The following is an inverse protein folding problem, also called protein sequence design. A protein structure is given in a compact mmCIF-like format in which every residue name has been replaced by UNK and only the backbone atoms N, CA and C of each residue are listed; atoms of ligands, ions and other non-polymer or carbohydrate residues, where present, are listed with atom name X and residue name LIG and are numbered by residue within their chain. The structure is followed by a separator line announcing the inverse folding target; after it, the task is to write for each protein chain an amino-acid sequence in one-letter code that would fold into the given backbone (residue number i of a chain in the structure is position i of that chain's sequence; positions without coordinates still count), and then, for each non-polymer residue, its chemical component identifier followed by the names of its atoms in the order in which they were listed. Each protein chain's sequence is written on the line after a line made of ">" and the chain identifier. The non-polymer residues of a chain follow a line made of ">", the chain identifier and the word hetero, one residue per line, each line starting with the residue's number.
data_IF_403637900705
#
_entry.id   IF_403637900705
#
_cell.length_a   1.000
_cell.length_b   1.000
_cell.length_c   1.000
_cell.angle_alpha   90.00
_cell.angle_beta   90.00
_cell.angle_gamma   90.00
#
_symmetry.space_group_name_H-M   'P 1'
#
loop_
_entity.id
_entity.type
_entity.pdbx_description
1 polymer ?
#
# COMPACT_ATOMS: atom_id res chain seq x y z
N UNK A 1 -11.38 6.43 16.03
CA UNK A 1 -11.67 4.98 16.51
C UNK A 1 -11.95 4.14 15.16
N UNK A 2 -12.03 2.36 15.48
CA UNK A 2 -11.56 1.87 14.26
C UNK A 2 -13.29 1.35 13.83
N UNK A 3 -13.28 1.17 12.50
CA UNK A 3 -14.26 0.90 11.58
C UNK A 3 -14.58 -0.76 11.43
N UNK A 4 -14.21 -1.18 12.10
CA UNK A 4 -14.44 -3.23 11.81
C UNK A 4 -13.97 -3.25 10.51
N UNK A 5 -12.91 -2.81 9.98
CA UNK A 5 -12.71 -3.48 8.87
C UNK A 5 -11.40 -4.08 9.10
N UNK A 6 -11.09 -5.36 9.04
CA UNK A 6 -10.36 -6.23 8.74
C UNK A 6 -9.46 -6.94 7.80
N UNK A 7 -10.56 -6.49 6.48
CA UNK A 7 -9.92 -6.99 5.47
C UNK A 7 -9.23 -5.82 4.21
N UNK A 8 -8.07 -5.34 4.66
CA UNK A 8 -7.22 -4.51 3.40
C UNK A 8 -6.30 -5.42 2.25
N UNK A 9 -7.30 -4.79 0.94
CA UNK A 9 -6.27 -5.46 -0.44
C UNK A 9 -5.48 -4.16 -1.17
N UNK A 10 -4.41 -4.38 -1.25
CA UNK A 10 -3.84 -3.83 -1.97
C UNK A 10 -3.38 -3.89 -3.46
N UNK A 11 -3.90 -3.24 -4.30
CA UNK A 11 -3.44 -3.18 -6.04
C UNK A 11 -2.51 -2.44 -6.30
N UNK A 12 -1.69 -3.74 -7.54
CA UNK A 12 -0.56 -2.96 -7.96
C UNK A 12 -0.52 -2.71 -9.44
N UNK A 13 -0.87 -1.65 -10.21
CA UNK A 13 -1.07 -2.22 -11.25
C UNK A 13 -0.17 -2.56 -12.52
N UNK A 14 -0.31 -2.99 -13.62
CA UNK A 14 1.25 -3.76 -14.66
C UNK A 14 1.41 -2.46 -14.92
N UNK A 15 2.44 -2.62 -15.95
CA UNK A 15 3.16 -1.55 -17.12
C UNK A 15 2.21 -0.35 -17.91
N UNK A 16 1.11 -0.92 -17.92
CA UNK A 16 -0.20 -0.11 -18.44
C UNK A 16 -1.08 0.32 -17.45
N UNK A 17 -0.80 0.41 -16.10
CA UNK A 17 -1.05 0.60 -15.24
C UNK A 17 -2.76 -0.26 -14.47
N UNK A 18 -3.52 0.87 -14.12
CA UNK A 18 -4.89 0.45 -13.41
C UNK A 18 -6.10 0.37 -14.48
N UNK A 19 -7.14 -0.05 -14.72
CA UNK A 19 -8.30 0.30 -15.41
C UNK A 19 -9.04 1.23 -14.43
N UNK A 20 -9.85 2.29 -15.45
CA UNK A 20 -10.49 3.35 -14.69
C UNK A 20 -11.08 2.58 -13.42
N UNK A 21 -12.19 1.70 -13.87
CA UNK A 21 -13.16 1.19 -13.29
C UNK A 21 -12.30 -0.01 -11.61
N UNK A 22 -11.18 0.09 -11.83
CA UNK A 22 -10.47 -0.53 -10.43
C UNK A 22 -10.48 0.78 -9.82
N UNK A 23 -9.75 1.89 -10.21
CA UNK A 23 -9.72 3.37 -9.36
C UNK A 23 -10.92 3.95 -9.25
N UNK A 24 -12.24 3.75 -9.67
CA UNK A 24 -13.12 3.96 -9.29
C UNK A 24 -14.00 2.81 -8.31
N UNK A 25 -13.80 2.03 -8.16
CA UNK A 25 -13.75 0.71 -6.88
C UNK A 25 -13.16 0.89 -5.47
N UNK A 26 -11.64 1.64 -5.86
CA UNK A 26 -11.24 1.12 -4.63
C UNK A 26 -11.52 2.67 -3.61
N UNK A 27 -11.52 2.18 -2.27
CA UNK A 27 -11.79 3.05 -1.30
C UNK A 27 -11.06 4.08 -1.09
N UNK A 28 -9.64 3.93 -1.34
CA UNK A 28 -8.30 5.20 -1.39
C UNK A 28 -7.01 5.00 -2.58
N UNK A 29 -6.86 5.71 -3.24
CA UNK A 29 -5.90 5.98 -4.06
C UNK A 29 -4.83 6.38 -3.47
N UNK A 30 -3.70 5.33 -2.86
CA UNK A 30 -2.31 5.72 -2.51
C UNK A 30 -1.23 5.99 -3.33
N UNK A 31 -0.63 7.06 -3.09
CA UNK A 31 0.83 7.07 -3.69
C UNK A 31 1.88 7.27 -2.83
N UNK A 32 2.92 6.46 -2.96
CA UNK A 32 4.24 5.82 -2.58
C UNK A 32 5.10 7.60 -2.40
N UNK A 33 5.27 8.08 -3.77
CA UNK A 33 6.14 8.82 -4.57
C UNK A 33 6.02 9.55 -5.85
N UNK A 34 6.21 10.56 -6.04
CA UNK A 34 6.35 11.09 -7.50
C UNK A 34 6.69 10.24 -8.65
N UNK A 35 7.59 9.37 -7.87
CA UNK A 35 8.76 8.59 -8.74
C UNK A 35 7.78 7.16 -9.35
N UNK A 36 8.52 6.81 -10.86
CA UNK A 36 7.86 5.98 -10.89
C UNK A 36 9.16 4.64 -10.50
N UNK A 37 8.60 3.82 -9.75
CA UNK A 37 9.58 2.08 -9.88
C UNK A 37 9.05 1.26 -10.58
N UNK A 38 9.68 0.15 -10.80
CA UNK A 38 9.62 -1.12 -11.55
C UNK A 38 8.51 -1.79 -10.50
N UNK A 39 7.83 -2.29 -10.90
CA UNK A 39 6.05 -3.13 -10.33
C UNK A 39 6.83 -4.05 -9.25
N UNK A 40 8.00 -4.97 -9.70
CA UNK A 40 8.82 -5.68 -8.51
C UNK A 40 9.40 -5.21 -7.75
N UNK A 41 10.38 -3.76 -7.87
CA UNK A 41 10.60 -3.52 -6.67
C UNK A 41 9.66 -2.59 -5.93
N UNK A 42 8.68 -2.37 -6.39
CA UNK A 42 7.30 -1.66 -5.29
C UNK A 42 6.50 -2.42 -4.95
N UNK A 43 6.09 -4.18 -5.33
CA UNK A 43 5.87 -4.72 -4.12
C UNK A 43 6.42 -5.21 -2.91
N UNK A 44 8.10 -5.39 -2.95
CA UNK A 44 8.97 -4.91 -1.71
C UNK A 44 8.86 -4.05 -0.90
N UNK A 45 8.61 -2.85 -1.42
CA UNK A 45 8.76 -1.82 -0.92
C UNK A 45 7.48 -1.42 -0.19
N UNK A 46 6.29 -1.88 -0.39
CA UNK A 46 4.91 -2.03 -0.08
C UNK A 46 4.90 -3.27 1.00
N UNK A 47 5.56 -4.18 0.77
CA UNK A 47 5.60 -5.25 2.20
C UNK A 47 6.23 -4.51 3.12
N UNK A 48 7.44 -4.21 2.71
CA UNK A 48 8.21 -3.26 3.88
C UNK A 48 7.37 -2.27 4.69
N UNK A 49 6.49 -0.98 4.48
CA UNK A 49 6.07 -0.16 4.30
C UNK A 49 4.29 -0.87 5.38
N UNK A 50 4.13 -2.19 4.99
CA UNK A 50 3.35 -2.81 5.41
C UNK A 50 3.41 -3.28 7.10
N UNK A 51 4.90 -4.00 6.96
CA UNK A 51 5.46 -4.52 7.99
C UNK A 51 6.07 -3.37 9.06
N UNK A 52 6.24 -2.12 8.12
CA UNK A 52 6.59 -0.89 9.18
C UNK A 52 5.49 -0.56 10.04
N UNK A 53 3.86 -0.05 9.60
CA UNK A 53 2.78 -0.03 9.87
C UNK A 53 2.48 -1.08 11.11
N UNK A 54 2.69 -1.98 10.92
CA UNK A 54 2.41 -2.99 12.16
C UNK A 54 3.12 -2.96 13.65
N UNK A 55 4.31 -2.38 12.96
CA UNK A 55 5.31 -2.10 14.02
C UNK A 55 5.14 -0.98 15.15
N UNK A 56 4.57 0.56 13.92
CA UNK A 56 4.07 1.25 14.50
C UNK A 56 3.23 1.15 15.68
N UNK A 57 2.08 0.57 15.07
CA UNK A 57 0.87 0.12 15.64
C UNK A 57 0.59 -0.64 17.00
N UNK A 58 1.71 -1.27 17.11
CA UNK A 58 2.40 -2.28 18.15
C UNK A 58 3.28 -1.51 19.35
N UNK A 59 3.93 -0.73 18.95
CA UNK A 59 4.46 0.43 19.83
C UNK A 59 6.35 -0.62 19.84
N UNK A 60 6.55 -0.72 18.71
CA UNK A 60 7.60 -2.05 19.04
C UNK A 60 8.68 -0.95 18.16
N UNK A 61 10.25 -0.76 18.68
CA UNK A 61 11.24 -0.31 18.28
C UNK A 61 11.46 -0.82 16.79
N UNK A 62 10.96 0.03 15.67
CA UNK A 62 11.61 -0.67 14.06
C UNK A 62 12.12 1.05 13.39
N UNK A 63 11.48 1.79 13.95
CA UNK A 63 11.93 3.09 13.60
C UNK A 63 12.48 3.88 14.40
N UNK A 64 13.53 4.24 13.91
CA UNK A 64 14.23 5.81 14.51
C UNK A 64 14.01 6.84 13.79
#
# INVERSE_FOLDING_TARGET
>A
MLAGKSRIVFIIGGSFGLHPSVKRRADMLLSFSDMTFPHQLFRVMLAEQIYRAFKINNNEPYHK
#
